data_IF_695648015276
#
_entry.id   IF_695648015276
#
_cell.length_a   1.000
_cell.length_b   1.000
_cell.length_c   1.000
_cell.angle_alpha   90.00
_cell.angle_beta   90.00
_cell.angle_gamma   90.00
#
_symmetry.space_group_name_H-M   'P 1'
#
loop_
_entity.id
_entity.type
_entity.pdbx_description
1 polymer ?
#
# COMPACT_ATOMS: atom_id res chain seq x y z
N UNK A 1 -45.31 -10.58 -26.74
CA UNK A 1 -44.51 -9.71 -26.94
C UNK A 1 -43.13 -9.89 -25.94
N UNK A 2 -41.98 -9.58 -26.99
CA UNK A 2 -40.74 -9.99 -26.70
C UNK A 2 -40.01 -8.01 -27.28
N UNK A 3 -39.40 -7.31 -26.09
CA UNK A 3 -38.68 -6.76 -26.20
C UNK A 3 -37.17 -6.95 -25.91
N UNK A 4 -36.24 -7.48 -26.83
CA UNK A 4 -35.16 -6.99 -27.25
C UNK A 4 -34.59 -5.94 -27.25
N UNK A 5 -33.43 -5.74 -25.77
CA UNK A 5 -32.95 -4.45 -25.82
C UNK A 5 -31.21 -4.63 -26.47
N UNK A 6 -31.13 -3.83 -27.70
CA UNK A 6 -29.92 -3.86 -28.60
C UNK A 6 -28.97 -3.81 -28.00
N UNK A 7 -27.75 -4.23 -27.82
CA UNK A 7 -26.27 -4.21 -27.58
C UNK A 7 -25.95 -2.86 -28.90
N UNK A 8 -25.69 -1.97 -28.63
CA UNK A 8 -24.86 -0.93 -29.08
C UNK A 8 -23.33 -0.68 -28.91
N UNK A 9 -22.32 -0.95 -29.68
CA UNK A 9 -21.17 -1.21 -30.15
C UNK A 9 -20.54 0.54 -30.74
N UNK A 10 -19.26 0.60 -30.78
CA UNK A 10 -18.54 1.16 -31.33
C UNK A 10 -18.42 2.88 -30.89
N UNK A 11 -17.03 3.11 -30.80
CA UNK A 11 -16.40 3.80 -31.25
C UNK A 11 -14.61 3.89 -30.99
N UNK A 12 -13.93 3.61 -31.79
CA UNK A 12 -12.52 3.36 -31.73
C UNK A 12 -11.87 4.40 -32.61
N UNK A 13 -11.41 5.89 -31.57
CA UNK A 13 -11.06 6.62 -32.53
C UNK A 13 -9.25 6.79 -32.24
N UNK A 14 -8.93 6.54 -33.26
CA UNK A 14 -7.09 6.34 -33.61
C UNK A 14 -7.05 8.06 -33.78
N UNK A 15 -6.15 8.62 -33.15
CA UNK A 15 -5.61 9.83 -32.92
C UNK A 15 -4.30 10.16 -34.05
N UNK A 16 -4.40 10.40 -34.89
CA UNK A 16 -2.83 10.64 -35.72
C UNK A 16 -2.20 12.12 -35.04
N UNK A 17 -0.95 11.61 -34.48
CA UNK A 17 -0.35 13.10 -34.18
C UNK A 17 1.00 13.29 -35.21
N UNK A 18 0.33 14.62 -35.97
CA UNK A 18 1.44 14.59 -36.68
C UNK A 18 2.28 15.92 -35.85
N UNK A 19 3.26 15.68 -35.66
CA UNK A 19 4.82 16.32 -35.17
C UNK A 19 5.28 17.27 -36.10
N UNK A 20 4.87 18.80 -36.15
CA UNK A 20 5.46 20.05 -36.69
C UNK A 20 7.00 20.57 -35.86
N UNK A 21 8.12 19.81 -36.97
CA UNK A 21 9.44 20.44 -36.62
C UNK A 21 9.30 21.66 -36.50
N UNK A 22 10.02 22.34 -35.81
CA UNK A 22 10.41 23.49 -35.39
C UNK A 22 11.96 23.86 -35.28
N UNK A 23 12.51 24.49 -36.25
CA UNK A 23 13.89 24.36 -36.41
C UNK A 23 14.81 25.67 -35.26
N UNK A 24 15.38 25.01 -34.21
CA UNK A 24 16.48 26.14 -33.82
C UNK A 24 16.35 27.88 -33.76
N UNK A 25 16.49 27.49 -31.87
CA UNK A 25 17.32 28.74 -31.71
C UNK A 25 18.21 28.25 -30.52
N UNK A 26 19.46 28.65 -30.17
CA UNK A 26 20.59 28.05 -29.03
C UNK A 26 20.75 29.33 -28.07
N UNK A 27 20.49 28.55 -27.06
CA UNK A 27 20.60 29.30 -25.72
C UNK A 27 21.51 28.71 -24.59
N UNK A 28 21.86 29.10 -23.74
CA UNK A 28 22.85 28.66 -22.78
C UNK A 28 22.00 28.00 -21.97
N UNK A 29 22.70 26.87 -21.98
CA UNK A 29 22.81 25.59 -20.70
C UNK A 29 22.47 25.60 -19.81
N UNK A 30 21.18 25.56 -19.43
CA UNK A 30 20.61 25.07 -18.04
C UNK A 30 19.89 23.92 -18.24
N UNK A 31 20.52 22.74 -17.52
CA UNK A 31 19.05 21.42 -17.58
C UNK A 31 18.37 21.53 -16.83
N UNK A 32 17.20 21.95 -17.72
CA UNK A 32 16.14 22.04 -17.54
C UNK A 32 15.09 20.66 -18.03
N UNK A 33 14.89 20.01 -16.53
CA UNK A 33 14.82 18.37 -16.82
C UNK A 33 13.26 18.75 -17.91
N UNK A 34 12.85 18.10 -18.84
CA UNK A 34 11.77 18.09 -19.51
C UNK A 34 10.33 17.62 -18.50
N UNK A 35 9.16 18.62 -17.93
CA UNK A 35 8.70 18.71 -17.20
C UNK A 35 7.49 17.69 -18.38
N UNK A 36 7.15 17.03 -18.17
CA UNK A 36 6.10 15.89 -19.04
C UNK A 36 4.98 16.18 -18.31
N UNK A 37 3.89 16.77 -18.88
CA UNK A 37 2.57 17.44 -17.74
C UNK A 37 1.66 16.15 -18.29
N UNK A 38 1.63 14.91 -18.29
CA UNK A 38 0.56 13.88 -18.38
C UNK A 38 -0.51 15.06 -18.07
N UNK A 39 -1.80 14.92 -18.88
CA UNK A 39 -3.18 15.53 -18.59
C UNK A 39 -3.59 13.77 -18.54
N UNK A 40 -4.08 13.61 -17.20
CA UNK A 40 -4.90 12.80 -17.00
C UNK A 40 -4.59 12.15 -15.42
N UNK A 41 -3.53 12.65 -14.59
CA UNK A 41 -3.30 11.90 -13.20
C UNK A 41 -4.08 12.93 -12.48
N UNK A 42 -5.27 13.33 -12.43
CA UNK A 42 -5.94 13.56 -11.35
C UNK A 42 -6.24 12.53 -10.13
N UNK A 43 -5.46 12.95 -8.98
CA UNK A 43 -5.41 11.73 -8.28
C UNK A 43 -6.93 11.97 -7.82
N UNK A 44 -7.78 10.59 -8.13
CA UNK A 44 -8.84 10.57 -7.53
C UNK A 44 -8.96 10.46 -5.95
N UNK A 45 -9.53 12.00 -5.37
CA UNK A 45 -9.74 11.82 -4.10
C UNK A 45 -10.19 10.70 -3.76
N UNK A 46 -10.20 9.65 -2.86
CA UNK A 46 -11.13 8.87 -2.23
C UNK A 46 -11.47 9.37 -1.41
N UNK A 47 -12.72 9.88 -1.60
CA UNK A 47 -14.09 10.26 -0.39
C UNK A 47 -14.19 8.88 0.63
N UNK A 48 -13.54 8.87 1.51
CA UNK A 48 -13.60 8.04 2.89
C UNK A 48 -14.80 8.50 3.21
N UNK A 49 -16.23 7.46 2.48
CA UNK A 49 -17.89 7.58 3.38
C UNK A 49 -17.41 6.96 4.64
N UNK A 50 -17.81 7.42 5.37
CA UNK A 50 -17.74 6.20 6.88
C UNK A 50 -18.80 5.34 6.35
N UNK A 51 -18.51 3.89 6.75
CA UNK A 51 -18.82 2.76 6.81
C UNK A 51 -20.53 3.16 7.52
N UNK A 52 -21.76 3.25 7.38
CA UNK A 52 -22.66 3.45 7.99
C UNK A 52 -23.11 1.58 8.34
N UNK A 53 -22.68 0.87 9.10
CA UNK A 53 -23.18 -0.10 9.40
C UNK A 53 -24.50 0.02 10.50
N UNK A 54 -25.45 -0.72 10.12
CA UNK A 54 -26.72 -0.54 11.03
C UNK A 54 -26.74 -0.59 12.16
N UNK A 55 -27.48 -0.62 13.04
CA UNK A 55 -27.62 -0.49 14.82
C UNK A 55 -27.67 -1.81 14.90
N UNK A 56 -26.56 -2.62 15.31
CA UNK A 56 -26.30 -3.53 15.84
C UNK A 56 -26.27 -4.53 15.63
N UNK A 57 -25.35 -3.96 14.27
CA UNK A 57 -24.76 -5.16 13.26
C UNK A 57 -23.38 -5.32 14.14
N UNK A 58 -23.37 -6.93 14.18
CA UNK A 58 -21.75 -7.16 14.38
C UNK A 58 -20.65 -6.42 13.58
N UNK A 59 -20.01 -5.57 14.51
CA UNK A 59 -18.65 -4.97 14.22
C UNK A 59 -17.37 -6.09 13.31
N UNK A 60 -17.31 -5.84 11.79
CA UNK A 60 -16.85 -6.50 11.13
C UNK A 60 -15.52 -6.96 11.50
N UNK A 61 -14.85 -8.35 12.26
CA UNK A 61 -13.82 -8.28 12.28
C UNK A 61 -12.77 -8.13 10.92
N UNK A 62 -11.62 -7.17 10.86
CA UNK A 62 -10.58 -7.48 10.06
C UNK A 62 -9.42 -8.28 10.88
N UNK A 63 -9.24 -9.10 9.55
CA UNK A 63 -8.00 -9.69 9.61
C UNK A 63 -6.62 -9.03 8.60
N UNK A 64 -5.49 -8.74 9.53
CA UNK A 64 -4.46 -7.96 8.40
C UNK A 64 -3.33 -9.48 8.57
N UNK A 65 -3.05 -10.14 7.08
CA UNK A 65 -2.11 -10.60 6.93
C UNK A 65 -1.14 -9.84 6.19
N UNK A 66 -0.03 -10.15 6.73
CA UNK A 66 1.44 -9.89 6.25
C UNK A 66 2.27 -11.20 5.76
N UNK A 67 2.71 -10.82 4.45
CA UNK A 67 4.13 -11.81 4.05
C UNK A 67 5.02 -10.93 3.77
N UNK A 68 6.11 -10.74 4.55
CA UNK A 68 7.51 -10.04 4.15
C UNK A 68 8.18 -10.87 2.98
N UNK A 69 8.36 -9.79 2.01
CA UNK A 69 9.05 -10.08 1.02
C UNK A 69 8.59 -10.28 -0.09
N UNK A 70 6.87 -10.57 -0.25
CA UNK A 70 6.00 -11.20 -1.16
C UNK A 70 5.98 -10.88 -2.36
N UNK A 71 6.67 -10.79 -3.55
CA UNK A 71 6.72 -10.65 -5.16
C UNK A 71 5.58 -11.20 -5.69
N UNK A 72 5.10 -10.29 -6.67
CA UNK A 72 4.25 -10.68 -7.66
C UNK A 72 4.32 -12.22 -8.82
N UNK A 73 5.70 -11.99 -9.19
CA UNK A 73 6.26 -13.35 -9.45
C UNK A 73 5.69 -14.64 -8.30
N UNK A 74 5.73 -14.56 -7.16
CA UNK A 74 5.37 -15.24 -6.44
C UNK A 74 3.51 -15.78 -6.34
N UNK A 75 2.95 -14.86 -6.95
CA UNK A 75 1.38 -15.14 -7.00
C UNK A 75 0.98 -15.36 -8.14
N UNK A 76 2.17 -14.59 -9.10
CA UNK A 76 2.05 -15.16 -10.35
C UNK A 76 2.54 -16.33 -11.61
N UNK A 77 4.02 -16.90 -10.46
CA UNK A 77 4.72 -17.76 -10.65
C UNK A 77 4.25 -18.80 -11.39
N UNK A 78 5.18 -19.74 -11.77
CA UNK A 78 5.28 -21.20 -12.21
C UNK A 78 4.99 -21.97 -10.87
N UNK A 79 4.95 -21.60 -9.73
CA UNK A 79 5.07 -22.53 -8.88
C UNK A 79 3.64 -21.89 -8.27
N UNK A 80 2.45 -23.13 -8.34
CA UNK A 80 1.17 -22.57 -8.33
C UNK A 80 0.57 -22.19 -6.51
N UNK A 81 0.36 -20.97 -6.40
CA UNK A 81 -0.04 -20.56 -5.15
C UNK A 81 -1.38 -19.80 -4.95
N UNK A 82 -2.30 -21.25 -5.68
CA UNK A 82 -3.58 -20.85 -6.24
C UNK A 82 -4.13 -20.32 -5.44
N UNK A 83 -4.29 -20.58 -4.01
CA UNK A 83 -5.01 -19.33 -2.74
C UNK A 83 -4.72 -17.99 -2.97
N UNK A 84 -3.82 -17.88 -2.96
CA UNK A 84 -3.47 -16.12 -3.49
C UNK A 84 -3.72 -15.39 -4.50
N UNK A 85 -3.63 -16.34 -5.46
CA UNK A 85 -4.10 -16.22 -7.33
C UNK A 85 -5.78 -16.13 -7.09
N UNK A 86 -6.83 -16.65 -6.50
CA UNK A 86 -8.12 -16.61 -5.86
C UNK A 86 -8.60 -15.59 -5.09
N UNK A 87 -7.55 -15.18 -4.36
CA UNK A 87 -7.86 -14.34 -3.30
C UNK A 87 -7.62 -12.64 -4.00
N UNK A 88 -6.39 -12.79 -4.64
CA UNK A 88 -6.04 -11.42 -5.57
C UNK A 88 -6.99 -11.03 -6.51
N UNK A 89 -7.49 -11.79 -7.38
CA UNK A 89 -8.41 -11.95 -8.39
C UNK A 89 -9.78 -11.46 -8.08
N UNK A 90 -10.54 -11.99 -6.79
CA UNK A 90 -11.47 -11.95 -6.20
C UNK A 90 -11.58 -10.80 -5.46
N UNK A 91 -10.97 -9.94 -5.31
CA UNK A 91 -10.99 -9.15 -4.33
C UNK A 91 -10.45 -7.18 -4.63
N UNK A 92 -10.62 -6.57 -4.42
CA UNK A 92 -10.07 -5.14 -4.25
C UNK A 92 -8.94 -5.03 -4.11
N UNK A 93 -7.83 -4.97 -5.45
CA UNK A 93 -6.50 -4.31 -5.27
C UNK A 93 -6.39 -2.74 -4.75
N UNK A 94 -4.61 -3.08 -4.46
CA UNK A 94 -4.36 -1.38 -3.97
C UNK A 94 -3.07 -2.02 -3.91
N UNK A 95 -2.10 -1.02 -4.59
CA UNK A 95 -0.96 -0.51 -3.82
C UNK A 95 -0.50 0.51 -2.94
N UNK A 96 0.31 0.04 -2.44
CA UNK A 96 0.34 0.70 -1.38
C UNK A 96 2.16 0.71 -0.67
N UNK A 97 2.76 2.21 -0.71
CA UNK A 97 3.94 2.24 -0.55
C UNK A 97 4.19 2.62 0.97
N UNK A 98 4.82 1.83 2.13
CA UNK A 98 5.09 2.67 3.67
C UNK A 98 6.34 3.01 2.95
N UNK A 99 6.03 4.29 4.35
CA UNK A 99 7.29 5.07 4.80
C UNK A 99 7.27 4.66 6.12
N UNK A 100 8.32 4.20 6.15
CA UNK A 100 9.06 4.06 8.18
C UNK A 100 9.86 4.90 8.06
N UNK A 101 10.19 5.11 9.76
CA UNK A 101 11.71 6.10 9.97
C UNK A 101 12.59 5.74 9.53
N UNK A 102 13.13 4.54 8.90
CA UNK A 102 14.61 4.35 8.55
C UNK A 102 14.64 4.50 6.83
N UNK A 103 15.76 4.41 5.94
CA UNK A 103 15.71 4.22 4.68
C UNK A 103 15.28 2.95 4.40
N UNK A 104 15.91 1.99 5.26
CA UNK A 104 15.88 0.40 4.33
C UNK A 104 14.15 0.30 5.78
N UNK A 105 13.75 -0.24 5.01
CA UNK A 105 12.23 -0.98 5.61
C UNK A 105 12.59 -2.52 6.05
N UNK A 106 12.67 -2.78 7.71
CA UNK A 106 12.70 -4.15 8.55
C UNK A 106 11.13 -4.51 8.56
N UNK A 107 10.83 -5.78 8.38
CA UNK A 107 9.42 -6.64 8.58
C UNK A 107 9.15 -5.90 9.82
N UNK A 108 9.72 -5.52 11.28
CA UNK A 108 9.15 -5.18 12.40
C UNK A 108 8.52 -3.54 12.04
N UNK A 109 9.19 -2.80 11.23
CA UNK A 109 8.63 -1.63 10.78
C UNK A 109 7.45 -1.61 10.37
N UNK A 110 7.35 -2.06 9.50
CA UNK A 110 5.96 -1.85 8.52
C UNK A 110 4.72 -2.38 9.62
N UNK A 111 5.26 -3.79 10.58
CA UNK A 111 3.96 -3.50 11.55
C UNK A 111 3.36 -2.90 11.98
N UNK A 112 4.94 -2.24 13.13
CA UNK A 112 4.39 -1.10 14.01
C UNK A 112 4.07 0.15 13.43
N UNK A 113 4.44 0.28 12.23
CA UNK A 113 3.48 1.96 11.28
C UNK A 113 2.54 1.53 10.98
N UNK A 114 1.75 0.22 10.46
CA UNK A 114 0.67 -0.25 10.72
C UNK A 114 -0.11 -0.21 11.88
N UNK A 115 0.41 -0.60 12.82
CA UNK A 115 0.23 -0.16 14.03
C UNK A 115 -0.61 0.94 15.13
N UNK A 116 0.61 2.07 14.47
CA UNK A 116 0.42 3.54 14.89
C UNK A 116 -0.56 4.45 14.05
N UNK A 117 -0.09 3.70 12.66
CA UNK A 117 -0.94 5.08 11.41
C UNK A 117 0.19 6.00 11.05
N UNK A 118 1.41 5.61 11.65
CA UNK A 118 2.81 6.90 11.91
C UNK A 118 3.94 6.31 11.39
N UNK A 119 5.14 6.57 11.10
CA UNK A 119 5.86 6.01 10.38
C UNK A 119 7.22 5.81 11.84
N UNK A 120 7.27 4.39 11.79
CA UNK A 120 7.63 3.74 12.93
C UNK A 120 8.76 3.44 12.47
N UNK A 121 9.59 2.63 14.00
CA UNK A 121 10.94 1.97 13.58
C UNK A 121 11.23 0.88 15.05
N UNK A 122 11.62 -0.20 14.49
CA UNK A 122 11.71 -1.62 15.56
C UNK A 122 13.52 -1.37 15.95
N UNK A 123 13.66 -1.67 17.04
CA UNK A 123 14.77 -2.11 17.29
C UNK A 123 16.46 -2.58 16.27
N UNK A 124 16.87 -2.05 16.10
CA UNK A 124 18.07 -2.60 15.20
C UNK A 124 19.79 -2.76 16.10
N UNK A 125 19.68 -4.21 16.45
CA UNK A 125 21.08 -4.35 17.26
C UNK A 125 22.26 -4.29 15.83
N UNK A 126 23.31 -3.53 16.01
CA UNK A 126 24.22 -3.64 15.29
C UNK A 126 23.85 -2.81 14.00
N UNK A 127 22.85 -2.26 13.88
CA UNK A 127 21.92 -2.04 12.82
C UNK A 127 21.47 -3.06 11.50
N UNK A 128 21.24 -4.04 11.86
CA UNK A 128 20.69 -5.13 11.41
C UNK A 128 19.08 -5.23 11.77
N UNK A 129 18.29 -5.73 10.70
CA UNK A 129 16.84 -6.17 11.11
C UNK A 129 16.84 -6.94 12.42
N UNK A 130 16.19 -6.28 13.48
CA UNK A 130 15.58 -7.15 14.17
C UNK A 130 14.52 -8.47 14.16
N UNK A 131 14.57 -9.72 14.46
CA UNK A 131 12.94 -10.68 13.80
C UNK A 131 11.98 -9.73 14.87
N UNK A 132 10.88 -10.31 14.10
CA UNK A 132 9.26 -10.19 14.47
C UNK A 132 9.82 -11.26 15.29
N UNK A 133 9.18 -10.71 16.72
CA UNK A 133 9.36 -12.02 18.15
C UNK A 133 7.83 -12.87 18.17
N UNK A 134 7.94 -13.71 18.64
CA UNK A 134 6.57 -14.53 18.37
C UNK A 134 5.99 -14.47 19.41
N UNK A 135 4.63 -14.27 19.04
CA UNK A 135 3.25 -13.85 20.18
C UNK A 135 3.57 -15.03 20.85
N UNK A 136 3.16 -14.48 22.43
CA UNK A 136 2.74 -15.74 23.61
C UNK A 136 1.07 -15.72 23.17
N UNK A 137 0.45 -17.10 23.50
CA UNK A 137 -0.47 -17.43 23.02
C UNK A 137 -1.00 -18.13 24.47
N UNK A 138 -2.28 -17.20 25.07
CA UNK A 138 -2.56 -17.51 25.90
C UNK A 138 -4.84 -18.23 26.30
N UNK A 139 -4.83 -19.84 26.11
CA UNK A 139 -6.27 -19.52 25.09
C UNK A 139 -6.83 -19.09 23.94
N UNK A 140 -7.55 -17.92 23.85
CA UNK A 140 -8.04 -17.49 22.83
C UNK A 140 -7.08 -15.74 22.71
N UNK A 141 -6.52 -15.39 23.51
CA UNK A 141 -5.42 -14.47 23.46
C UNK A 141 -4.14 -14.70 23.31
N UNK A 142 -3.27 -13.62 22.33
CA UNK A 142 -2.30 -13.17 22.18
C UNK A 142 -1.40 -12.07 22.35
N UNK A 143 -0.11 -12.53 23.05
CA UNK A 143 0.65 -11.19 23.42
C UNK A 143 1.82 -11.17 22.84
N UNK A 144 2.49 -9.77 22.43
CA UNK A 144 3.68 -9.61 21.92
C UNK A 144 4.25 -9.36 22.97
N UNK A 145 5.47 -10.30 22.95
CA UNK A 145 6.81 -10.07 24.42
C UNK A 145 7.13 -9.11 24.20
N UNK A 146 7.76 -8.27 25.30
CA UNK A 146 8.34 -7.29 25.56
C UNK A 146 8.06 -6.12 24.51
N UNK A 147 7.14 -5.51 24.16
CA UNK A 147 6.09 -4.23 23.67
C UNK A 147 7.24 -2.98 24.17
N UNK A 148 7.04 -2.85 24.88
CA UNK A 148 7.59 -1.63 25.68
C UNK A 148 9.50 -1.53 24.83
N UNK A 149 10.14 -2.52 24.95
CA UNK A 149 10.92 -2.31 23.81
C UNK A 149 11.25 -2.28 22.56
N UNK A 150 10.21 -2.88 21.86
CA UNK A 150 9.65 -3.24 20.56
C UNK A 150 9.70 -1.20 20.13
N UNK A 151 8.94 -1.00 20.72
CA UNK A 151 8.24 0.71 20.77
C UNK A 151 9.30 1.49 21.08
N UNK A 152 10.06 1.67 22.14
CA UNK A 152 11.04 2.86 22.57
C UNK A 152 12.03 3.29 21.71
N UNK A 153 12.55 2.80 20.68
CA UNK A 153 13.00 3.33 19.56
C UNK A 153 12.32 4.51 19.03
N UNK A 154 11.32 4.64 19.19
CA UNK A 154 10.07 5.77 18.75
C UNK A 154 10.07 7.08 19.53
N UNK A 155 10.75 6.39 20.56
CA UNK A 155 10.96 7.98 21.37
C UNK A 155 12.08 9.29 20.99
N UNK A 156 12.87 9.02 20.14
CA UNK A 156 13.67 9.72 19.22
C UNK A 156 13.24 10.53 18.26
N UNK A 157 12.06 9.85 17.98
CA UNK A 157 11.65 10.64 16.81
C UNK A 157 10.67 11.35 16.64
N UNK A 158 10.21 12.65 15.65
CA UNK A 158 8.75 13.58 15.86
C UNK A 158 7.63 12.82 15.42
N UNK A 159 7.74 11.95 15.46
CA UNK A 159 6.22 10.96 14.31
C UNK A 159 5.21 10.87 15.39
N UNK A 160 5.34 10.68 16.15
CA UNK A 160 4.37 10.51 17.51
C UNK A 160 3.11 9.39 17.77
N UNK A 161 3.74 8.28 17.44
CA UNK A 161 3.18 7.28 16.91
C UNK A 161 2.22 6.56 18.27
N UNK A 162 1.03 6.88 17.91
CA UNK A 162 -0.29 6.13 19.07
C UNK A 162 -0.45 4.30 18.61
N UNK A 163 -0.41 3.48 19.31
CA UNK A 163 0.13 2.15 19.49
C UNK A 163 -1.66 2.14 19.26
N UNK A 164 -1.87 0.94 18.50
CA UNK A 164 -2.92 0.30 18.64
C UNK A 164 -4.30 0.76 17.89
N UNK A 165 -4.34 2.16 17.18
CA UNK A 165 -5.09 2.45 16.27
C UNK A 165 -5.54 2.24 15.14
N UNK A 166 -4.89 1.42 14.60
CA UNK A 166 -4.67 0.61 13.15
C UNK A 166 -5.25 1.43 12.10
N UNK A 167 -4.73 2.43 11.92
CA UNK A 167 -5.22 4.11 11.27
C UNK A 167 -4.76 3.32 9.75
#
# INVERSE_FOLDING_TARGET
MGTLRRVGGAALAALAVAGTFGLLETGPSGTALPTVNLPGLQSAAVTSHPPVFPDGAPTPAVVVVGVPGLRWSDVQGEIPTPGLWLLARDSALGALSVRTVEPTTCPLDGWLTLNSGARSVGPRPDGDCAPVPAPRVDGTAATVPDWAALVAPNDDHSYDPAWGTLA
#
